data_IF_789634330578
#
_entry.id   IF_789634330578
#
_cell.length_a   1.000
_cell.length_b   1.000
_cell.length_c   1.000
_cell.angle_alpha   90.00
_cell.angle_beta   90.00
_cell.angle_gamma   90.00
#
_symmetry.space_group_name_H-M   'P 1'
#
loop_
_entity.id
_entity.type
_entity.pdbx_description
1 polymer ?
#
# COMPACT_ATOMS: atom_id res chain seq x y z
N UNK A 1 -21.17 -58.46 29.71
CA UNK A 1 -20.01 -58.38 30.47
C UNK A 1 -18.54 -57.95 29.41
N UNK A 2 -17.92 -57.04 28.84
CA UNK A 2 -17.50 -55.31 29.07
C UNK A 2 -17.67 -55.11 27.77
N UNK A 3 -17.91 -53.98 27.17
CA UNK A 3 -17.58 -52.96 27.83
C UNK A 3 -16.15 -51.75 27.51
N UNK A 4 -16.38 -50.92 27.21
CA UNK A 4 -15.49 -49.70 26.62
C UNK A 4 -14.75 -49.82 25.27
N UNK A 5 -15.18 -48.81 24.35
CA UNK A 5 -15.29 -47.39 24.31
C UNK A 5 -13.72 -46.89 23.60
N UNK A 6 -14.21 -46.21 22.68
CA UNK A 6 -13.30 -44.34 22.19
C UNK A 6 -11.42 -44.94 21.53
N UNK A 7 -11.04 -44.19 21.07
CA UNK A 7 -11.26 -42.80 20.16
C UNK A 7 -10.52 -42.57 19.06
N UNK A 8 -11.07 -42.39 18.30
CA UNK A 8 -10.29 -41.69 16.65
C UNK A 8 -9.79 -40.64 16.98
N UNK A 9 -8.24 -40.42 16.68
CA UNK A 9 -7.77 -38.99 16.62
C UNK A 9 -7.69 -39.25 15.15
N UNK A 10 -9.13 -37.97 14.60
CA UNK A 10 -8.43 -37.04 13.26
C UNK A 10 -7.59 -36.13 13.99
N UNK A 11 -6.80 -36.31 14.03
CA UNK A 11 -5.54 -34.85 13.76
C UNK A 11 -6.14 -33.47 12.73
N UNK A 12 -6.92 -32.44 13.95
CA UNK A 12 -7.41 -31.55 13.10
C UNK A 12 -6.85 -31.18 12.09
N UNK A 13 -7.65 -30.42 11.24
CA UNK A 13 -7.23 -29.21 10.06
C UNK A 13 -6.30 -27.91 10.85
N UNK A 14 -5.02 -28.57 10.25
CA UNK A 14 -4.60 -27.33 9.98
C UNK A 14 -5.14 -26.15 9.49
N UNK A 15 -6.27 -24.96 10.53
CA UNK A 15 -6.47 -24.01 10.21
C UNK A 15 -5.68 -23.06 9.40
N UNK A 16 -5.20 -23.35 8.11
CA UNK A 16 -4.96 -22.09 7.22
C UNK A 16 -5.59 -20.93 8.15
N UNK A 17 -5.54 -20.28 8.69
CA UNK A 17 -6.13 -19.06 9.21
C UNK A 17 -5.74 -18.08 8.43
N UNK A 18 -5.78 -18.28 6.99
CA UNK A 18 -6.00 -17.08 6.29
C UNK A 18 -6.63 -15.95 7.12
N UNK A 19 -6.50 -15.09 8.03
CA UNK A 19 -7.63 -14.31 9.06
C UNK A 19 -6.39 -12.78 7.92
N UNK A 20 -7.63 -12.39 7.39
CA UNK A 20 -7.27 -10.80 6.48
C UNK A 20 -6.45 -10.25 7.95
N UNK A 21 -5.05 -9.34 7.73
CA UNK A 21 -4.07 -8.84 8.30
C UNK A 21 -5.65 -7.72 9.29
N UNK A 22 -5.70 -7.47 10.60
CA UNK A 22 -5.95 -6.51 10.88
C UNK A 22 -5.61 -4.93 10.39
N UNK A 23 -5.87 -3.98 10.06
CA UNK A 23 -5.75 -2.87 9.89
C UNK A 23 -4.30 -2.09 11.03
N UNK A 24 -4.37 -2.06 11.49
CA UNK A 24 -3.70 -1.71 12.91
C UNK A 24 -2.85 -2.94 12.89
N UNK A 25 -2.14 -4.11 11.58
CA UNK A 25 -1.15 -5.17 12.05
C UNK A 25 -0.34 -5.05 10.51
N UNK A 26 -0.73 -4.08 9.93
CA UNK A 26 -0.42 -3.57 8.19
C UNK A 26 0.99 -2.98 8.12
N UNK A 27 2.21 -3.27 7.85
CA UNK A 27 3.71 -2.71 8.22
C UNK A 27 2.97 -1.46 6.62
N UNK A 28 3.57 -0.28 7.25
CA UNK A 28 3.55 0.87 6.44
C UNK A 28 4.34 0.66 4.84
N UNK A 29 5.19 -0.47 5.07
CA UNK A 29 6.05 -0.68 3.84
C UNK A 29 5.40 -1.90 3.12
N UNK A 30 4.24 -2.51 3.46
CA UNK A 30 3.58 -3.62 2.46
C UNK A 30 3.26 -3.32 1.05
N UNK A 31 3.00 -1.87 1.13
CA UNK A 31 2.25 -1.46 -0.78
C UNK A 31 3.03 -2.26 -1.43
N UNK A 32 4.58 -2.79 -1.95
CA UNK A 32 5.39 -3.67 -2.63
C UNK A 32 5.77 -4.69 -1.87
N UNK A 33 5.55 -5.19 -1.50
CA UNK A 33 6.18 -6.49 -1.11
C UNK A 33 5.22 -7.27 -1.62
N UNK A 34 6.05 -8.21 -2.43
CA UNK A 34 5.94 -9.48 -3.12
C UNK A 34 5.49 -8.54 -4.58
N UNK A 35 5.74 -7.39 -4.93
CA UNK A 35 5.05 -6.58 -5.99
C UNK A 35 5.47 -7.48 -7.59
N UNK A 36 3.99 -8.60 -8.06
CA UNK A 36 4.43 -9.00 -8.91
C UNK A 36 3.62 -7.91 -10.50
N UNK A 37 4.37 -7.66 -11.56
CA UNK A 37 3.68 -6.47 -12.22
C UNK A 37 2.98 -7.67 -13.05
N UNK A 38 2.63 -8.76 -13.34
CA UNK A 38 1.31 -8.95 -13.84
C UNK A 38 -0.26 -9.29 -12.97
N UNK A 39 0.27 -8.55 -11.10
CA UNK A 39 -0.91 -8.48 -10.76
C UNK A 39 -0.96 -7.21 -9.72
N UNK A 40 -0.88 -6.39 -10.79
CA UNK A 40 -0.75 -5.24 -10.44
C UNK A 40 -2.27 -4.31 -9.77
N UNK A 41 -3.16 -4.68 -10.20
CA UNK A 41 -4.55 -4.33 -9.16
C UNK A 41 -4.34 -5.07 -7.99
N UNK A 42 -4.01 -6.45 -7.89
CA UNK A 42 -4.17 -7.11 -6.23
C UNK A 42 -2.63 -6.42 -5.28
N UNK A 43 -1.75 -6.23 -6.31
CA UNK A 43 -1.08 -4.82 -5.64
C UNK A 43 -1.83 -3.82 -5.12
N UNK A 44 -2.11 -3.21 -5.99
CA UNK A 44 -3.02 -2.21 -5.58
C UNK A 44 -4.38 -2.66 -4.88
N UNK A 45 -5.10 -2.94 -4.76
CA UNK A 45 -6.12 -3.25 -3.36
C UNK A 45 -5.28 -3.45 -2.14
N UNK A 46 -4.21 -4.28 -2.14
CA UNK A 46 -3.83 -4.79 -0.80
C UNK A 46 -2.89 -2.89 -0.34
N UNK A 47 -2.61 -2.33 -0.85
CA UNK A 47 -1.75 -0.94 -0.80
C UNK A 47 -3.14 -0.16 -0.24
N UNK A 48 -4.09 -0.65 -0.91
CA UNK A 48 -5.05 0.78 -0.59
C UNK A 48 -5.27 0.40 0.95
N UNK A 49 -5.23 -1.40 1.69
CA UNK A 49 -5.60 -1.32 2.69
C UNK A 49 -4.34 -0.37 3.74
N UNK A 50 -3.08 -0.54 2.90
CA UNK A 50 -1.93 0.18 4.06
C UNK A 50 -2.36 1.86 4.00
N UNK A 51 -2.68 2.57 2.83
CA UNK A 51 -2.99 3.96 3.08
C UNK A 51 -4.07 3.82 3.88
N UNK A 52 -4.90 3.25 4.00
CA UNK A 52 -5.94 3.00 5.38
C UNK A 52 -5.84 3.00 6.27
N UNK A 53 -5.03 2.16 7.07
CA UNK A 53 -4.22 1.84 8.18
C UNK A 53 -2.62 3.07 8.46
N UNK A 54 -1.92 3.60 7.81
CA UNK A 54 -1.31 4.74 7.72
C UNK A 54 -1.25 5.83 7.51
N UNK A 55 -2.86 6.74 7.97
CA UNK A 55 -3.19 7.77 7.23
C UNK A 55 -2.49 9.26 7.53
N UNK A 56 -1.40 8.76 8.24
CA UNK A 56 -0.68 9.84 8.55
C UNK A 56 1.01 9.76 7.98
N UNK A 57 1.10 8.68 7.34
CA UNK A 57 2.54 8.30 7.01
C UNK A 57 2.69 8.54 5.68
N UNK A 58 3.38 9.32 4.91
CA UNK A 58 3.56 9.37 3.54
C UNK A 58 4.01 8.35 2.59
N UNK A 59 5.21 7.47 3.28
CA UNK A 59 5.45 6.49 2.78
C UNK A 59 4.31 5.57 1.62
N UNK A 60 3.01 4.96 2.31
CA UNK A 60 2.10 4.21 1.69
C UNK A 60 1.64 4.91 0.20
N UNK A 61 1.38 6.40 0.78
CA UNK A 61 1.25 6.98 -0.57
C UNK A 61 2.02 6.87 -1.50
N UNK A 62 3.72 6.84 -1.16
CA UNK A 62 4.23 7.24 -2.39
C UNK A 62 4.57 5.94 -3.23
N UNK A 63 3.97 4.85 -2.23
CA UNK A 63 3.98 3.64 -2.97
C UNK A 63 2.82 3.37 -3.98
N UNK A 64 1.89 3.40 -3.28
CA UNK A 64 0.74 3.37 -3.85
C UNK A 64 0.47 4.23 -5.46
N UNK A 65 1.43 5.74 -5.21
CA UNK A 65 1.73 6.66 -6.71
C UNK A 65 2.50 5.21 -7.46
N UNK A 66 3.43 5.03 -7.53
CA UNK A 66 4.03 3.85 -7.97
C UNK A 66 3.18 3.07 -8.91
N UNK A 67 2.43 2.22 -8.04
CA UNK A 67 1.28 0.90 -8.51
C UNK A 67 0.45 1.57 -9.76
N UNK A 68 -0.20 3.28 -9.33
CA UNK A 68 -0.67 3.78 -10.00
C UNK A 68 -0.41 3.84 -11.62
N UNK A 69 1.12 4.52 -11.47
CA UNK A 69 1.88 4.56 -13.05
C UNK A 69 2.13 3.82 -13.07
N UNK A 70 2.29 2.41 -12.84
CA UNK A 70 2.58 1.23 -13.45
C UNK A 70 1.17 0.83 -14.43
N UNK A 71 0.18 1.53 -13.58
CA UNK A 71 -1.32 0.59 -14.33
C UNK A 71 -1.63 1.68 -15.07
N UNK A 72 -0.80 2.90 -15.52
CA UNK A 72 -1.42 3.96 -16.65
C UNK A 72 -2.02 4.91 -15.67
N UNK A 73 -2.80 5.03 -14.40
CA UNK A 73 -3.23 5.49 -13.74
C UNK A 73 -2.84 6.48 -13.51
N UNK A 74 -2.72 7.65 -13.72
CA UNK A 74 -1.56 8.85 -13.53
C UNK A 74 -1.87 9.77 -12.19
N UNK A 75 -3.18 10.28 -12.71
CA UNK A 75 -3.58 11.44 -12.30
C UNK A 75 -4.19 10.76 -10.97
N UNK A 76 -4.14 9.44 -10.37
CA UNK A 76 -4.54 9.16 -9.32
C UNK A 76 -2.88 9.02 -8.51
N UNK A 77 -1.88 8.80 -9.54
CA UNK A 77 -0.58 8.80 -8.52
C UNK A 77 -0.29 10.24 -8.60
N UNK A 78 -0.83 11.53 -9.28
CA UNK A 78 -0.60 12.58 -8.86
C UNK A 78 -0.65 12.98 -7.85
N UNK A 79 -2.63 12.47 -7.37
CA UNK A 79 -3.24 13.07 -6.28
C UNK A 79 -2.43 12.22 -5.02
N UNK A 80 -1.72 11.38 -5.15
CA UNK A 80 -1.28 10.59 -4.14
C UNK A 80 0.05 11.45 -3.97
N UNK A 81 0.71 11.81 -5.09
CA UNK A 81 2.10 12.27 -4.23
C UNK A 81 1.58 14.15 -3.50
N UNK A 82 0.62 14.37 -3.82
CA UNK A 82 0.04 15.70 -3.41
C UNK A 82 -0.12 15.85 -2.08
N UNK A 83 -0.85 14.70 -1.47
CA UNK A 83 -1.63 14.38 -0.27
C UNK A 83 0.33 13.85 0.42
N UNK A 84 0.77 12.98 0.29
CA UNK A 84 1.62 12.79 0.83
C UNK A 84 2.60 14.28 1.24
N UNK A 85 3.36 14.63 0.24
CA UNK A 85 3.56 15.78 -0.02
C UNK A 85 3.22 17.03 0.86
N UNK A 86 1.85 17.04 1.50
CA UNK A 86 1.37 17.16 2.50
C UNK A 86 1.84 17.25 3.95
N UNK A 87 1.67 16.02 4.05
CA UNK A 87 1.74 15.01 5.11
C UNK A 87 3.60 15.43 5.76
N UNK A 88 4.31 15.36 4.67
CA UNK A 88 6.15 16.02 4.80
C UNK A 88 5.94 17.25 5.54
N UNK A 89 4.89 17.94 4.92
CA UNK A 89 5.06 19.39 5.66
C UNK A 89 4.42 19.95 6.41
N UNK A 90 4.11 18.67 7.69
CA UNK A 90 3.49 18.95 9.28
C UNK A 90 4.09 18.81 9.94
N UNK A 91 4.06 19.88 10.88
CA UNK A 91 4.59 19.71 12.25
C UNK A 91 5.59 18.78 12.75
N UNK A 92 6.79 18.29 12.68
CA UNK A 92 7.35 17.76 13.84
C UNK A 92 7.91 16.20 12.76
N UNK A 93 7.47 16.07 11.50
CA UNK A 93 7.42 15.37 10.66
C UNK A 93 9.11 14.55 9.76
N UNK A 94 9.46 13.56 10.45
CA UNK A 94 10.96 13.38 10.87
C UNK A 94 10.66 11.77 9.12
N UNK A 95 10.26 12.68 8.11
CA UNK A 95 10.54 11.77 6.62
C UNK A 95 12.03 11.28 6.09
N UNK A 96 11.99 9.95 5.82
CA UNK A 96 13.18 9.27 5.04
C UNK A 96 13.54 10.68 3.87
N UNK A 97 14.69 11.15 3.85
CA UNK A 97 15.19 11.57 2.44
C UNK A 97 14.93 11.24 1.40
N UNK A 98 15.18 9.85 1.70
CA UNK A 98 14.90 9.41 0.17
C UNK A 98 13.99 9.68 -0.37
N UNK A 99 12.96 9.34 0.70
CA UNK A 99 11.07 9.65 0.07
C UNK A 99 11.00 11.13 0.08
N UNK A 100 11.83 11.87 0.56
CA UNK A 100 11.32 13.35 0.33
C UNK A 100 11.59 13.38 -1.00
N UNK A 101 13.17 12.87 -1.27
CA UNK A 101 13.75 13.25 -2.98
C UNK A 101 12.88 12.73 -4.04
N UNK A 102 12.46 11.41 -3.56
CA UNK A 102 11.17 10.73 -4.82
C UNK A 102 10.35 11.87 -4.93
N UNK A 103 9.39 11.93 -3.91
CA UNK A 103 8.01 13.17 -3.97
C UNK A 103 8.30 14.21 -4.73
N UNK A 104 9.54 15.19 -4.10
CA UNK A 104 9.68 15.92 -5.04
C UNK A 104 9.98 16.08 -6.93
N UNK A 105 10.57 14.33 -6.96
CA UNK A 105 10.43 14.00 -8.46
C UNK A 105 9.56 14.28 -9.24
N UNK A 106 8.83 13.47 -8.30
CA UNK A 106 7.29 12.86 -8.87
C UNK A 106 6.65 13.92 -9.36
N UNK A 107 6.43 15.14 -8.10
CA UNK A 107 5.54 16.23 -7.97
C UNK A 107 5.82 17.30 -8.82
N UNK A 108 7.25 17.41 -9.06
CA UNK A 108 8.00 18.05 -10.51
C UNK A 108 7.01 17.67 -12.36
N UNK A 109 7.06 16.11 -12.32
CA UNK A 109 6.40 15.18 -13.09
C UNK A 109 4.76 15.35 -13.05
N UNK A 110 3.93 15.16 -12.58
CA UNK A 110 2.48 16.14 -12.35
C UNK A 110 2.40 17.10 -12.67
N UNK A 111 3.53 18.64 -12.59
CA UNK A 111 3.02 19.50 -12.70
C UNK A 111 3.40 19.65 -14.23
N UNK A 112 4.13 19.19 -14.68
CA UNK A 112 4.65 19.45 -16.34
C UNK A 112 3.55 18.97 -16.93
N UNK A 113 2.90 17.82 -16.86
CA UNK A 113 1.61 17.25 -17.08
C UNK A 113 0.37 18.13 -17.31
N UNK A 114 0.01 19.01 -16.33
CA UNK A 114 -0.80 19.53 -16.45
C UNK A 114 -0.55 21.31 -16.96
N UNK A 115 0.55 21.54 -17.43
CA UNK A 115 1.02 22.50 -17.57
C UNK A 115 1.12 22.35 -19.46
N UNK A 116 1.26 20.48 -19.79
CA UNK A 116 0.94 20.47 -21.22
C UNK A 116 -0.10 20.33 -21.55
N UNK A 117 -1.42 20.27 -20.36
CA UNK A 117 -2.63 19.21 -20.88
C UNK A 117 -3.62 20.95 -21.12
N UNK A 118 -3.29 21.78 -20.29
CA UNK A 118 -3.94 23.51 -20.63
C UNK A 118 -2.99 24.38 -22.14
N UNK A 119 -2.52 23.65 -22.84
CA UNK A 119 -1.76 24.00 -24.05
C UNK A 119 -2.32 23.57 -25.06
N UNK A 120 -3.38 22.85 -25.05
CA UNK A 120 -3.53 22.10 -26.70
C UNK A 120 -5.22 22.46 -26.57
#
# INVERSE_FOLDING_TARGET
>A
MAGLLIAGLGSAGRSDSTARPEPSELNSQACLEELDLSQLDQALQRCNAVVRAHRTDPAPLTDRSLLYILLGRIDQACRDVDRAMALMNSKGSTVDPMVRHELKVRQASCRQRVSNAGKG
#
